data_IF_029154672969
#
_entry.id   IF_029154672969
#
_cell.length_a   1.000
_cell.length_b   1.000
_cell.length_c   1.000
_cell.angle_alpha   90.00
_cell.angle_beta   90.00
_cell.angle_gamma   90.00
#
_symmetry.space_group_name_H-M   'P 1'
#
loop_
_entity.id
_entity.type
_entity.pdbx_description
1 polymer ?
2 non-polymer ?
3 non-polymer ?
4 non-polymer ?
5 water ?
#
# COMPACT_ATOMS: atom_id res chain seq x y z
N UNK A 5 -4.39 19.94 -9.28
CA UNK A 5 -4.14 19.90 -7.82
C UNK A 5 -4.30 18.46 -7.31
N UNK A 6 -4.08 18.25 -6.02
CA UNK A 6 -4.05 16.92 -5.37
C UNK A 6 -4.33 17.03 -3.87
N UNK A 7 -4.78 15.94 -3.21
CA UNK A 7 -5.06 16.02 -1.77
C UNK A 7 -3.77 16.22 -0.98
N UNK A 8 -3.80 17.06 0.03
CA UNK A 8 -2.66 17.26 0.96
C UNK A 8 -3.19 17.25 2.38
N UNK A 9 -2.70 16.38 3.28
CA UNK A 9 -1.72 15.33 2.96
C UNK A 9 -2.29 14.30 1.98
N UNK A 10 -1.40 13.51 1.42
CA UNK A 10 -1.71 12.49 0.40
C UNK A 10 -1.57 11.13 1.07
N UNK A 11 -2.68 10.52 1.52
CA UNK A 11 -2.56 9.20 2.15
C UNK A 11 -2.10 8.13 1.15
N UNK A 12 -1.31 7.20 1.69
CA UNK A 12 -0.88 6.00 0.92
C UNK A 12 -1.25 4.82 1.79
N UNK A 13 -1.56 3.71 1.10
CA UNK A 13 -2.12 2.52 1.73
C UNK A 13 -1.37 1.28 1.25
N UNK A 14 -0.96 0.43 2.18
CA UNK A 14 -0.39 -0.90 1.87
C UNK A 14 -1.25 -1.90 2.55
N UNK A 15 -1.81 -2.84 1.76
CA UNK A 15 -2.63 -3.94 2.32
C UNK A 15 -1.76 -5.15 2.56
N UNK A 16 -2.01 -5.83 3.67
CA UNK A 16 -1.24 -7.04 4.01
C UNK A 16 -2.07 -7.88 4.96
N UNK A 17 -1.88 -9.20 4.87
CA UNK A 17 -2.54 -10.10 5.82
C UNK A 17 -2.05 -9.86 7.27
N UNK A 18 -2.97 -9.99 8.20
CA UNK A 18 -2.64 -9.86 9.63
C UNK A 18 -1.50 -10.79 10.03
N UNK A 19 -1.38 -11.97 9.42
CA UNK A 19 -0.31 -12.91 9.80
C UNK A 19 1.08 -12.35 9.49
N UNK A 20 1.16 -11.27 8.73
CA UNK A 20 2.44 -10.61 8.41
C UNK A 20 2.79 -9.50 9.42
N UNK A 21 1.84 -9.09 10.27
CA UNK A 21 2.10 -7.91 11.14
C UNK A 21 3.24 -8.23 12.10
N UNK A 22 3.24 -9.37 12.75
CA UNK A 22 4.34 -9.69 13.70
C UNK A 22 5.69 -9.51 13.01
N UNK A 23 5.85 -9.99 11.79
CA UNK A 23 7.16 -9.88 11.13
C UNK A 23 7.54 -8.44 10.81
N UNK A 24 6.54 -7.63 10.52
CA UNK A 24 6.78 -6.19 10.25
C UNK A 24 7.23 -5.49 11.56
N UNK A 25 6.52 -5.74 12.65
CA UNK A 25 6.87 -5.09 13.95
C UNK A 25 8.23 -5.61 14.40
N UNK A 26 8.49 -6.90 14.27
CA UNK A 26 9.78 -7.46 14.71
C UNK A 26 10.97 -6.85 13.95
N UNK A 27 10.80 -6.64 12.63
CA UNK A 27 11.85 -6.08 11.72
C UNK A 27 11.91 -4.57 11.96
N UNK A 28 10.80 -3.94 12.38
CA UNK A 28 10.65 -2.47 12.39
C UNK A 28 10.43 -1.86 11.05
N UNK A 29 10.08 -2.67 10.04
CA UNK A 29 9.94 -2.13 8.68
C UNK A 29 9.24 -3.16 7.79
N UNK A 30 8.58 -2.60 6.78
CA UNK A 30 8.19 -3.40 5.58
C UNK A 30 9.45 -3.53 4.72
N UNK A 31 9.65 -4.71 4.15
CA UNK A 31 10.76 -4.95 3.20
C UNK A 31 10.18 -5.20 1.81
N UNK A 32 10.81 -4.64 0.81
CA UNK A 32 10.47 -4.93 -0.58
C UNK A 32 10.66 -6.44 -0.87
N UNK A 33 9.93 -6.95 -1.87
CA UNK A 33 10.03 -8.36 -2.32
C UNK A 33 11.50 -8.78 -2.41
N UNK A 34 12.33 -7.98 -3.08
CA UNK A 34 13.72 -8.39 -3.37
C UNK A 34 14.61 -8.30 -2.12
N UNK A 35 14.10 -7.79 -1.01
CA UNK A 35 14.82 -7.73 0.28
C UNK A 35 14.37 -8.86 1.21
N UNK A 36 13.60 -9.80 0.68
CA UNK A 36 13.31 -11.15 1.38
C UNK A 36 12.49 -10.79 2.68
N UNK A 37 11.28 -10.22 2.58
CA UNK A 37 10.44 -10.05 3.76
C UNK A 37 10.06 -11.39 4.34
N UNK A 38 10.06 -11.55 5.67
CA UNK A 38 9.62 -12.78 6.33
C UNK A 38 8.09 -12.90 6.37
N UNK A 39 7.48 -12.79 5.20
CA UNK A 39 6.02 -12.87 5.09
C UNK A 39 5.55 -14.29 5.42
N UNK A 40 4.37 -14.35 6.01
CA UNK A 40 3.70 -15.64 6.34
C UNK A 40 2.62 -15.93 5.32
N UNK A 41 2.05 -14.92 4.69
CA UNK A 41 0.93 -15.11 3.73
C UNK A 41 1.08 -14.14 2.58
N UNK A 42 1.16 -14.71 1.40
CA UNK A 42 1.09 -13.97 0.13
C UNK A 42 -0.38 -13.78 -0.26
N UNK A 43 -0.75 -12.56 -0.63
CA UNK A 43 -2.09 -12.18 -1.13
C UNK A 43 -1.89 -11.57 -2.55
N UNK A 52 6.75 -8.46 -11.95
CA UNK A 52 7.37 -7.29 -11.22
C UNK A 52 8.88 -7.43 -11.07
N UNK A 53 9.43 -8.61 -11.42
CA UNK A 53 10.88 -8.91 -11.36
C UNK A 53 11.57 -8.35 -12.61
N UNK A 54 10.81 -8.05 -13.68
CA UNK A 54 11.37 -7.47 -14.93
C UNK A 54 10.72 -6.12 -15.27
N UNK A 55 9.84 -5.58 -14.42
CA UNK A 55 9.20 -4.28 -14.65
C UNK A 55 10.14 -3.15 -14.17
N UNK A 56 10.85 -2.51 -15.10
CA UNK A 56 11.93 -1.55 -14.80
C UNK A 56 11.35 -0.22 -14.38
N UNK A 57 12.02 0.38 -13.43
CA UNK A 57 11.64 1.72 -12.95
C UNK A 57 12.60 2.73 -13.59
N UNK A 58 12.06 3.70 -14.35
CA UNK A 58 12.91 4.60 -15.12
C UNK A 58 13.43 5.85 -14.38
N UNK A 59 12.87 6.15 -13.20
CA UNK A 59 13.34 7.22 -12.34
C UNK A 59 14.38 6.61 -11.39
N UNK A 60 15.33 7.44 -10.88
CA UNK A 60 16.19 6.98 -9.81
C UNK A 60 15.31 6.71 -8.59
N UNK A 61 15.62 5.70 -7.74
CA UNK A 61 16.85 4.90 -7.79
C UNK A 61 16.84 3.68 -8.73
N UNK A 62 15.85 3.58 -9.59
CA UNK A 62 15.81 2.55 -10.63
C UNK A 62 15.54 1.18 -10.10
N UNK A 63 16.19 0.18 -10.68
CA UNK A 63 15.87 -1.21 -10.37
C UNK A 63 14.52 -1.60 -10.99
N UNK A 64 13.83 -2.49 -10.30
CA UNK A 64 12.55 -3.06 -10.76
C UNK A 64 11.46 -2.89 -9.69
N UNK A 65 10.22 -3.09 -10.03
CA UNK A 65 9.12 -2.86 -9.06
C UNK A 65 9.33 -3.68 -7.80
N UNK A 66 9.89 -4.87 -7.88
CA UNK A 66 10.13 -5.72 -6.69
C UNK A 66 11.21 -5.17 -5.76
N UNK A 67 11.90 -4.11 -6.18
CA UNK A 67 12.87 -3.45 -5.28
C UNK A 67 12.19 -2.45 -4.34
N UNK A 68 10.87 -2.25 -4.48
CA UNK A 68 10.14 -1.21 -3.72
C UNK A 68 9.04 -1.82 -2.89
N UNK A 69 8.72 -1.19 -1.75
CA UNK A 69 7.49 -1.47 -0.99
C UNK A 69 6.36 -0.70 -1.65
N UNK A 70 5.28 -1.40 -2.07
CA UNK A 70 4.24 -0.75 -2.84
C UNK A 70 3.04 -0.29 -2.02
N UNK A 71 2.51 0.86 -2.40
CA UNK A 71 1.30 1.44 -1.82
C UNK A 71 0.39 1.90 -2.94
N UNK A 72 -0.90 1.89 -2.67
CA UNK A 72 -1.88 2.61 -3.50
C UNK A 72 -2.23 3.94 -2.87
N UNK A 73 -2.92 4.79 -3.62
CA UNK A 73 -3.43 6.08 -3.14
C UNK A 73 -4.88 6.02 -2.68
N UNK A 74 -5.43 4.83 -2.59
CA UNK A 74 -6.81 4.61 -2.09
C UNK A 74 -6.85 3.30 -1.32
N UNK A 75 -7.80 3.20 -0.38
CA UNK A 75 -8.18 1.94 0.21
C UNK A 75 -9.17 1.26 -0.74
N UNK A 76 -9.72 0.12 -0.34
CA UNK A 76 -10.82 -0.53 -1.10
C UNK A 76 -10.37 -0.71 -2.56
N UNK A 77 -9.17 -1.21 -2.76
CA UNK A 77 -8.54 -1.30 -4.10
C UNK A 77 -9.16 -2.43 -4.96
N UNK A 78 -8.87 -2.42 -6.27
CA UNK A 78 -9.22 -3.59 -7.13
C UNK A 78 -8.52 -4.82 -6.57
N UNK A 79 -7.28 -4.76 -6.13
CA UNK A 79 -6.59 -5.92 -5.53
C UNK A 79 -7.42 -6.50 -4.42
N UNK A 80 -7.94 -5.66 -3.50
CA UNK A 80 -8.81 -6.12 -2.42
C UNK A 80 -10.06 -6.83 -2.98
N UNK A 81 -10.61 -6.32 -4.07
CA UNK A 81 -11.82 -7.00 -4.62
C UNK A 81 -11.42 -8.39 -5.14
N UNK A 82 -10.25 -8.53 -5.73
CA UNK A 82 -9.79 -9.87 -6.22
C UNK A 82 -9.67 -10.79 -5.01
N UNK A 83 -9.16 -10.28 -3.89
CA UNK A 83 -9.07 -11.08 -2.65
C UNK A 83 -10.46 -11.43 -2.12
N UNK A 84 -11.37 -10.46 -2.05
CA UNK A 84 -12.77 -10.64 -1.61
C UNK A 84 -13.47 -11.71 -2.47
N UNK A 85 -13.23 -11.67 -3.76
CA UNK A 85 -13.96 -12.57 -4.70
C UNK A 85 -13.30 -13.95 -4.74
N UNK A 86 -12.17 -14.19 -4.09
CA UNK A 86 -11.41 -15.46 -4.16
C UNK A 86 -10.73 -15.67 -5.51
N UNK A 87 -10.58 -14.64 -6.32
CA UNK A 87 -9.81 -14.62 -7.58
C UNK A 87 -8.33 -14.80 -7.40
N UNK A 88 -7.78 -14.34 -6.29
CA UNK A 88 -6.36 -14.52 -5.96
C UNK A 88 -6.08 -15.99 -5.66
N UNK A 89 -4.80 -16.36 -5.64
CA UNK A 89 -4.37 -17.68 -5.13
C UNK A 89 -4.79 -17.77 -3.67
N UNK A 90 -4.50 -16.76 -2.87
CA UNK A 90 -4.93 -16.70 -1.47
C UNK A 90 -6.47 -16.81 -1.39
N UNK A 91 -6.97 -17.63 -0.48
CA UNK A 91 -8.40 -17.96 -0.37
C UNK A 91 -9.03 -17.57 0.97
N UNK A 92 -8.32 -16.80 1.80
CA UNK A 92 -8.84 -16.44 3.14
C UNK A 92 -9.80 -15.25 3.12
N UNK A 93 -9.94 -14.55 1.99
CA UNK A 93 -10.90 -13.44 1.90
C UNK A 93 -10.37 -12.14 2.54
N UNK A 94 -11.20 -11.15 2.48
CA UNK A 94 -10.78 -9.78 2.85
C UNK A 94 -10.67 -9.56 4.35
N UNK A 95 -11.31 -10.34 5.19
CA UNK A 95 -11.47 -9.91 6.59
C UNK A 95 -10.14 -9.83 7.32
N UNK A 96 -9.15 -10.73 7.12
CA UNK A 96 -7.87 -10.59 7.78
C UNK A 96 -6.91 -9.60 7.12
N UNK A 97 -7.35 -8.88 6.10
CA UNK A 97 -6.46 -7.97 5.38
C UNK A 97 -6.47 -6.60 6.04
N UNK A 98 -5.28 -6.16 6.44
CA UNK A 98 -5.11 -4.82 7.07
C UNK A 98 -4.86 -3.81 5.98
N UNK A 99 -5.28 -2.56 6.23
CA UNK A 99 -4.76 -1.42 5.46
C UNK A 99 -3.76 -0.66 6.36
N UNK A 100 -2.52 -0.63 5.94
CA UNK A 100 -1.50 0.20 6.70
C UNK A 100 -1.44 1.50 5.98
N UNK A 101 -1.58 2.59 6.80
CA UNK A 101 -1.78 3.95 6.23
C UNK A 101 -0.58 4.83 6.59
N UNK A 102 -0.08 5.53 5.62
CA UNK A 102 0.92 6.61 5.84
C UNK A 102 0.57 7.77 4.93
N UNK A 103 1.56 8.62 4.64
CA UNK A 103 1.35 9.72 3.68
C UNK A 103 2.62 9.87 2.83
N UNK A 104 2.44 10.32 1.60
CA UNK A 104 3.56 10.59 0.69
C UNK A 104 4.46 11.68 1.32
N UNK A 105 3.85 12.67 1.99
CA UNK A 105 4.63 13.78 2.56
C UNK A 105 5.55 13.25 3.66
N UNK A 106 5.08 12.34 4.51
CA UNK A 106 5.92 11.81 5.59
C UNK A 106 7.16 11.13 5.00
N UNK A 107 6.92 10.34 3.94
CA UNK A 107 8.05 9.62 3.29
C UNK A 107 9.10 10.65 2.80
N UNK A 108 8.60 11.65 2.09
CA UNK A 108 9.49 12.69 1.52
C UNK A 108 10.19 13.47 2.64
N UNK A 109 9.48 13.76 3.72
CA UNK A 109 10.10 14.51 4.85
C UNK A 109 11.22 13.65 5.46
N UNK A 110 11.05 12.31 5.50
CA UNK A 110 12.04 11.37 6.03
C UNK A 110 13.25 11.22 5.11
N UNK A 111 13.19 11.75 3.89
CA UNK A 111 14.28 11.67 2.90
C UNK A 111 14.40 10.28 2.26
N UNK A 112 13.37 9.47 2.32
CA UNK A 112 13.42 8.07 1.77
C UNK A 112 13.26 8.16 0.27
N UNK A 113 14.06 7.40 -0.51
CA UNK A 113 13.86 7.36 -1.93
C UNK A 113 12.52 6.74 -2.31
N UNK A 114 11.80 7.42 -3.18
CA UNK A 114 10.48 6.93 -3.65
C UNK A 114 10.28 7.35 -5.08
N UNK A 115 9.38 6.61 -5.74
CA UNK A 115 8.84 7.00 -7.04
C UNK A 115 7.32 6.77 -6.98
N UNK A 116 6.60 7.36 -7.89
CA UNK A 116 5.17 7.04 -7.97
C UNK A 116 4.74 7.08 -9.43
N UNK A 117 3.62 6.45 -9.71
CA UNK A 117 3.06 6.31 -11.07
C UNK A 117 1.73 7.03 -11.20
N UNK A 118 1.31 7.22 -12.46
CA UNK A 118 -0.02 7.75 -12.76
C UNK A 118 -1.03 6.63 -13.02
N UNK A 119 -0.60 5.37 -13.01
CA UNK A 119 -1.49 4.22 -13.32
C UNK A 119 -0.73 2.93 -12.97
N UNK A 120 -1.43 1.81 -12.98
CA UNK A 120 -0.87 0.47 -12.65
C UNK A 120 0.59 0.37 -13.10
N UNK A 121 1.54 0.16 -12.19
CA UNK A 121 2.99 0.30 -12.48
C UNK A 121 3.54 -0.78 -13.39
N UNK A 122 2.82 -1.89 -13.55
CA UNK A 122 3.21 -3.00 -14.47
C UNK A 122 2.87 -2.65 -15.93
N UNK A 123 2.15 -1.55 -16.19
CA UNK A 123 1.80 -1.16 -17.59
C UNK A 123 3.00 -0.49 -18.26
N UNK A 124 3.31 -0.90 -19.49
CA UNK A 124 4.46 -0.36 -20.27
C UNK A 124 4.30 1.15 -20.44
N UNK A 125 3.07 1.66 -20.47
CA UNK A 125 2.73 3.11 -20.68
C UNK A 125 2.55 3.88 -19.34
N UNK A 126 2.81 3.28 -18.20
CA UNK A 126 2.80 4.04 -16.93
C UNK A 126 3.90 5.11 -16.95
N UNK A 127 3.57 6.32 -16.47
CA UNK A 127 4.56 7.39 -16.23
C UNK A 127 4.99 7.32 -14.76
N UNK A 128 6.27 7.56 -14.55
CA UNK A 128 6.90 7.57 -13.23
C UNK A 128 7.43 8.95 -12.90
N UNK A 129 7.24 9.31 -11.64
CA UNK A 129 7.60 10.63 -11.09
C UNK A 129 8.40 10.46 -9.82
N UNK A 130 9.12 11.49 -9.42
CA UNK A 130 9.88 11.42 -8.15
C UNK A 130 9.69 12.68 -7.29
N UNK A 131 8.81 13.59 -7.70
CA UNK A 131 8.56 14.87 -6.98
C UNK A 131 7.10 15.00 -6.62
N UNK A 132 6.80 15.36 -5.37
CA UNK A 132 5.37 15.40 -4.93
C UNK A 132 4.56 16.43 -5.72
N UNK A 133 5.13 17.49 -6.30
CA UNK A 133 4.35 18.42 -7.14
C UNK A 133 3.67 17.67 -8.28
N UNK A 134 4.26 16.56 -8.74
CA UNK A 134 3.75 15.78 -9.91
C UNK A 134 2.57 14.91 -9.48
N UNK A 135 2.19 14.92 -8.20
CA UNK A 135 0.91 14.29 -7.78
C UNK A 135 -0.27 14.91 -8.56
N UNK A 136 -0.13 16.13 -9.05
CA UNK A 136 -1.17 16.80 -9.89
C UNK A 136 -1.38 16.05 -11.21
N UNK A 137 -0.43 15.23 -11.66
CA UNK A 137 -0.51 14.49 -12.95
C UNK A 137 -1.45 13.29 -12.81
N UNK A 138 -1.79 12.91 -11.58
CA UNK A 138 -2.65 11.73 -11.32
C UNK A 138 -4.11 12.12 -11.48
N UNK A 139 -4.94 11.13 -11.72
CA UNK A 139 -6.40 11.28 -11.88
C UNK A 139 -7.07 10.93 -10.55
N UNK A 140 -7.26 11.96 -9.70
CA UNK A 140 -7.75 11.75 -8.32
C UNK A 140 -9.21 11.27 -8.34
N UNK A 141 -9.99 11.62 -9.35
CA UNK A 141 -11.39 11.11 -9.43
C UNK A 141 -11.36 9.60 -9.72
N UNK A 142 -10.40 9.14 -10.52
CA UNK A 142 -10.23 7.69 -10.77
C UNK A 142 -9.73 7.02 -9.49
N UNK A 143 -8.72 7.62 -8.83
CA UNK A 143 -8.13 7.02 -7.60
C UNK A 143 -9.25 6.85 -6.58
N UNK A 144 -10.16 7.81 -6.46
CA UNK A 144 -11.19 7.79 -5.39
C UNK A 144 -12.48 7.08 -5.85
N UNK A 145 -12.55 6.58 -7.08
CA UNK A 145 -13.80 6.01 -7.64
C UNK A 145 -14.19 4.75 -6.90
N UNK A 146 -15.48 4.64 -6.55
CA UNK A 146 -16.05 3.39 -5.98
C UNK A 146 -16.52 2.49 -7.14
N UNK A 147 -16.91 3.10 -8.27
CA UNK A 147 -17.38 2.35 -9.49
C UNK A 147 -16.25 2.36 -10.52
N UNK A 148 -15.22 1.55 -10.27
CA UNK A 148 -13.92 1.66 -10.96
C UNK A 148 -13.72 0.62 -12.06
N UNK A 149 -14.64 -0.31 -12.27
CA UNK A 149 -14.34 -1.50 -13.11
C UNK A 149 -14.12 -1.12 -14.57
N UNK A 150 -14.83 -0.08 -15.04
CA UNK A 150 -14.84 0.30 -16.47
C UNK A 150 -15.01 1.81 -16.52
N UNK A 151 -14.50 2.54 -17.54
CA UNK A 151 -13.69 1.95 -18.61
C UNK A 151 -12.25 1.65 -18.22
N UNK A 152 -11.47 0.96 -19.08
CA UNK A 152 -10.12 0.54 -18.72
C UNK A 152 -9.22 1.69 -18.29
N UNK A 153 -9.33 2.86 -18.93
CA UNK A 153 -8.48 4.04 -18.59
C UNK A 153 -8.66 4.33 -17.11
N UNK A 154 -9.91 4.32 -16.60
CA UNK A 154 -10.23 4.62 -15.17
C UNK A 154 -9.62 3.53 -14.27
N UNK A 155 -9.84 2.28 -14.56
CA UNK A 155 -9.36 1.18 -13.73
C UNK A 155 -7.81 1.21 -13.61
N UNK A 156 -7.13 1.47 -14.72
CA UNK A 156 -5.64 1.60 -14.74
C UNK A 156 -5.22 2.76 -13.82
N UNK A 157 -5.92 3.86 -13.95
CA UNK A 157 -5.52 5.07 -13.20
C UNK A 157 -5.83 4.94 -11.71
N UNK A 158 -6.87 4.20 -11.36
CA UNK A 158 -7.17 3.91 -9.93
C UNK A 158 -5.99 3.23 -9.27
N UNK A 159 -5.16 2.53 -10.02
CA UNK A 159 -4.05 1.72 -9.49
C UNK A 159 -2.71 2.41 -9.64
N UNK A 160 -2.74 3.74 -9.72
CA UNK A 160 -1.52 4.53 -9.53
C UNK A 160 -0.88 4.10 -8.18
N UNK A 161 0.44 3.99 -8.16
CA UNK A 161 1.16 3.44 -7.01
C UNK A 161 2.23 4.39 -6.52
N UNK A 162 2.47 4.28 -5.23
CA UNK A 162 3.55 5.02 -4.52
C UNK A 162 4.52 3.97 -4.03
N UNK A 163 5.75 4.04 -4.46
CA UNK A 163 6.76 2.98 -4.27
C UNK A 163 7.95 3.51 -3.46
N UNK A 164 8.23 2.82 -2.37
CA UNK A 164 9.32 3.24 -1.47
C UNK A 164 10.47 2.27 -1.57
N UNK A 165 11.65 2.73 -1.94
CA UNK A 165 12.78 1.85 -2.28
C UNK A 165 13.25 1.05 -1.07
N UNK A 166 13.31 -0.26 -1.23
CA UNK A 166 13.98 -1.24 -0.32
C UNK A 166 13.18 -1.52 0.92
N UNK A 167 12.84 -0.51 1.70
CA UNK A 167 12.26 -0.72 3.02
C UNK A 167 11.44 0.50 3.43
N UNK A 168 10.46 0.27 4.26
CA UNK A 168 9.56 1.32 4.72
C UNK A 168 9.49 1.23 6.23
N UNK A 169 9.94 2.26 6.99
CA UNK A 169 9.99 2.16 8.44
C UNK A 169 8.60 2.12 9.06
N UNK A 170 8.46 1.22 10.02
CA UNK A 170 7.19 1.05 10.72
C UNK A 170 6.69 2.35 11.34
N UNK A 171 7.61 3.16 11.87
CA UNK A 171 7.24 4.41 12.57
C UNK A 171 6.46 5.37 11.68
N UNK A 172 6.54 5.23 10.36
CA UNK A 172 5.78 6.09 9.43
C UNK A 172 4.33 5.64 9.27
N UNK A 173 3.99 4.46 9.78
CA UNK A 173 2.56 4.04 9.70
C UNK A 173 1.76 4.81 10.76
N UNK A 174 0.74 5.53 10.32
CA UNK A 174 -0.09 6.30 11.26
C UNK A 174 -1.38 5.61 11.67
N UNK A 175 -1.81 4.60 10.90
CA UNK A 175 -3.08 3.95 11.20
C UNK A 175 -3.05 2.52 10.63
N UNK A 176 -3.57 1.61 11.41
CA UNK A 176 -3.95 0.27 10.89
C UNK A 176 -5.47 0.27 10.82
N UNK A 177 -6.03 0.15 9.62
CA UNK A 177 -7.48 -0.02 9.43
C UNK A 177 -7.80 -1.51 9.23
N UNK A 178 -8.93 -1.88 9.80
CA UNK A 178 -9.38 -3.29 9.81
C UNK A 178 -10.86 -3.37 9.40
N UNK A 179 -11.23 -4.57 9.03
CA UNK A 179 -12.62 -4.87 8.58
C UNK A 179 -13.58 -4.92 9.77
N UNK A 180 -13.13 -5.44 10.90
CA UNK A 180 -14.04 -5.85 11.99
C UNK A 180 -13.44 -5.59 13.37
N UNK A 181 -14.32 -5.62 14.34
CA UNK A 181 -13.95 -5.58 15.78
C UNK A 181 -12.96 -6.72 16.08
N UNK A 182 -13.26 -7.94 15.64
CA UNK A 182 -12.40 -9.09 15.97
C UNK A 182 -10.99 -8.86 15.42
N UNK A 183 -10.87 -8.38 14.20
CA UNK A 183 -9.52 -8.19 13.59
C UNK A 183 -8.81 -7.06 14.35
N UNK A 184 -9.52 -6.00 14.68
CA UNK A 184 -8.94 -4.90 15.49
C UNK A 184 -8.39 -5.43 16.80
N UNK A 185 -9.13 -6.31 17.47
CA UNK A 185 -8.64 -6.90 18.74
C UNK A 185 -7.38 -7.72 18.52
N UNK A 186 -7.33 -8.50 17.44
CA UNK A 186 -6.16 -9.34 17.13
C UNK A 186 -4.97 -8.41 16.84
N UNK A 187 -5.17 -7.31 16.13
CA UNK A 187 -4.09 -6.33 15.88
C UNK A 187 -3.56 -5.78 17.22
N UNK A 188 -4.47 -5.39 18.11
CA UNK A 188 -4.01 -4.81 19.40
C UNK A 188 -3.23 -5.87 20.20
N UNK A 189 -3.64 -7.13 20.15
CA UNK A 189 -2.94 -8.22 20.84
C UNK A 189 -1.51 -8.33 20.29
N UNK A 190 -1.34 -8.21 18.98
CA UNK A 190 -0.01 -8.32 18.33
C UNK A 190 0.84 -7.10 18.73
N UNK A 191 0.27 -5.89 18.64
CA UNK A 191 1.02 -4.67 18.99
C UNK A 191 1.52 -4.77 20.44
N UNK A 192 0.75 -5.37 21.33
CA UNK A 192 1.11 -5.42 22.77
C UNK A 192 2.34 -6.32 22.97
N UNK A 193 2.62 -7.22 22.00
CA UNK A 193 3.83 -8.10 22.03
C UNK A 193 5.09 -7.31 21.68
N UNK A 194 4.95 -6.09 21.17
CA UNK A 194 6.07 -5.21 20.71
C UNK A 194 5.94 -3.84 21.39
N UNK A 195 6.13 -3.78 22.73
CA UNK A 195 5.88 -2.55 23.48
C UNK A 195 6.74 -1.34 23.06
N UNK A 196 7.86 -1.56 22.35
CA UNK A 196 8.77 -0.47 21.92
C UNK A 196 8.43 -0.03 20.48
N UNK A 197 7.56 -0.74 19.74
CA UNK A 197 7.09 -0.35 18.39
C UNK A 197 6.11 0.81 18.53
N UNK A 198 6.16 1.77 17.61
CA UNK A 198 5.14 2.84 17.53
C UNK A 198 3.78 2.17 17.51
N UNK A 199 2.82 2.68 18.28
CA UNK A 199 1.42 2.20 18.27
C UNK A 199 0.59 3.18 17.44
N UNK A 200 0.27 2.82 16.21
CA UNK A 200 -0.61 3.64 15.37
C UNK A 200 -2.04 3.56 15.91
N UNK A 201 -2.90 4.40 15.37
CA UNK A 201 -4.37 4.30 15.53
C UNK A 201 -4.77 2.92 14.95
N UNK A 202 -5.74 2.25 15.55
CA UNK A 202 -6.38 1.03 15.03
C UNK A 202 -7.86 1.37 14.87
N UNK A 203 -8.35 1.30 13.64
CA UNK A 203 -9.69 1.81 13.28
C UNK A 203 -10.45 0.78 12.44
N UNK A 204 -11.69 0.52 12.83
CA UNK A 204 -12.59 -0.30 12.00
C UNK A 204 -13.15 0.60 10.90
N UNK A 205 -12.95 0.22 9.65
CA UNK A 205 -13.38 1.04 8.49
C UNK A 205 -14.07 0.11 7.48
N UNK A 206 -15.33 -0.21 7.72
CA UNK A 206 -16.08 -1.06 6.77
C UNK A 206 -16.16 -0.42 5.40
N UNK A 207 -16.13 0.89 5.30
CA UNK A 207 -16.22 1.59 3.99
C UNK A 207 -14.94 1.40 3.18
N UNK A 208 -13.90 0.81 3.75
CA UNK A 208 -12.65 0.50 3.01
C UNK A 208 -12.62 -0.94 2.47
N UNK A 209 -13.68 -1.68 2.73
CA UNK A 209 -13.83 -3.10 2.34
C UNK A 209 -15.09 -3.25 1.51
N UNK A 210 -15.24 -4.43 0.93
CA UNK A 210 -16.40 -4.83 0.10
C UNK A 210 -17.52 -5.45 0.95
X LIG B 1 5.01 -7.15 -2.13
X LIG B 1 5.89 -7.25 -3.31
X LIG B 1 5.20 -5.94 -1.27
X LIG B 1 5.07 -8.50 -1.25
X LIG B 1 5.73 -8.53 0.01
X LIG B 1 4.84 -9.13 1.07
X LIG B 1 5.60 -9.20 2.31
X LIG B 1 3.61 -8.29 1.41
X LIG B 1 2.48 -9.05 1.81
X LIG B 1 4.12 -7.42 2.57
X LIG B 1 3.15 -6.81 3.39
X LIG B 1 4.91 -8.46 3.32
X LIG B 1 5.94 -7.93 4.22
X LIG B 1 6.79 -6.88 3.98
X LIG B 1 7.65 -6.71 4.95
X LIG B 1 7.36 -7.70 5.88
X LIG B 1 7.93 -8.08 7.09
X LIG B 1 8.93 -7.42 7.71
X LIG B 1 7.42 -9.15 7.73
X LIG B 1 6.39 -9.82 7.17
X LIG B 1 5.78 -9.54 6.03
X LIG B 1 6.31 -8.49 5.41
X LIG B 1 3.54 -7.14 -2.71
X LIG B 1 2.11 -7.70 -2.41
X LIG B 1 1.50 -7.00 -1.27
X LIG B 1 2.11 -9.15 -2.48
X LIG B 1 1.44 -7.11 -3.73
X LIG B 1 1.39 -7.80 -4.96
X LIG B 1 1.48 -6.78 -6.07
X LIG B 1 0.36 -5.90 -5.98
X LIG B 1 2.71 -5.88 -6.10
X LIG B 1 3.82 -6.54 -6.68
X LIG B 1 2.18 -4.68 -6.90
X LIG B 1 2.22 -4.90 -8.29
X LIG B 1 0.73 -4.58 -6.40
X LIG B 1 0.58 -3.64 -5.26
X LIG B 1 0.32 -4.06 -3.99
X LIG B 1 0.09 -3.11 -3.01
X LIG B 1 -0.28 -3.47 -1.59
X LIG B 1 -0.94 -2.66 -1.02
X LIG B 1 0.08 -4.63 -1.05
X LIG B 1 0.10 -1.73 -3.35
X LIG B 1 0.37 -1.35 -4.63
X LIG B 1 0.64 -2.30 -5.56
X LIG C 1 -10.87 -0.15 17.31
X LIG C 1 -12.29 -0.20 17.44
X LIG C 1 -10.21 -1.52 17.28
X LIG C 1 -8.89 -1.39 17.79
X LIG C 1 -10.94 -2.59 18.09
X LIG C 1 -11.36 -3.66 17.24
X LIG D 1 -14.22 -15.98 1.10
X LIG D 1 -13.23 -16.43 2.02
X LIG D 1 -13.75 -16.12 -0.33
X LIG D 1 -12.58 -15.34 -0.52
X LIG D 1 -13.54 -17.58 -0.74
X LIG D 1 -12.59 -17.74 -1.79
X LIG E 1 17.28 -7.82 8.97
X LIG E 1 17.00 -6.98 10.09
X LIG E 1 17.93 -7.03 7.85
X LIG E 1 18.22 -5.69 8.24
X LIG E 1 19.19 -7.71 7.33
X LIG E 1 18.90 -8.78 6.44
X LIG F 1 2.53 -1.33 -9.13
X LIG F 1 3.79 -1.88 -8.41
X LIG F 1 4.72 -2.40 -7.89
#
# INVERSE_FOLDING_TARGET
SMKRTYPEPTPIYHITHIDNLKGILRMGKLLAHNQSPPKQRSIAYAHIQERRNRAKVPQPPGGVLHDYVPFYFCPRSPMLYAIYSGATEYQGGQEPILHLVSSAQAVHKAGLPFVFTDRHGVLSHARFFRQLEELAQLDWEAIQASYWADPPELREKKQAAFLVYKAFPWALIEEIAVYSQRVGEEVLKILKQFPEARRPRVCIRKDWYY
NAD PA O1A O2A O5B C5B C4B O4B C3B O3B C2B O2B C1B N9A C8A N7A C5A C6A N6A N1A C2A N3A C4A O3 PN O1N O2N O5D C5D C4D O4D C3D O3D C2D O2D C1D N1N C2N C3N C7N O7N N7N C4N C5N C6N
GOL C1 O1 C2 O2 C3 O3
GOL C1 O1 C2 O2 C3 O3
GOL C1 O1 C2 O2 C3 O3
SCN S C N
#
